data_IF_044258974087
#
_entry.id   IF_044258974087
#
_cell.length_a   1.000
_cell.length_b   1.000
_cell.length_c   1.000
_cell.angle_alpha   90.00
_cell.angle_beta   90.00
_cell.angle_gamma   90.00
#
_symmetry.space_group_name_H-M   'P 1'
#
loop_
_entity.id
_entity.type
_entity.pdbx_description
1 polymer ?
#
# COMPACT_ATOMS: atom_id res chain seq x y z
N UNK A 1 38.25 -11.20 14.08
CA UNK A 1 37.83 -11.82 12.66
C UNK A 1 36.47 -12.56 13.05
N UNK A 2 35.33 -12.13 13.17
CA UNK A 2 34.20 -11.94 13.55
C UNK A 2 33.46 -10.96 13.27
N UNK A 3 32.43 -10.31 12.56
CA UNK A 3 31.86 -9.17 12.72
C UNK A 3 30.53 -9.09 12.06
N UNK A 4 29.38 -8.73 13.51
CA UNK A 4 27.78 -9.55 13.28
C UNK A 4 27.36 -7.67 12.74
N UNK A 5 26.42 -7.16 12.13
CA UNK A 5 25.57 -6.77 11.88
C UNK A 5 24.57 -6.70 12.20
N UNK A 6 23.65 -6.58 12.41
CA UNK A 6 21.74 -6.39 12.72
C UNK A 6 21.31 -5.20 12.17
N UNK A 7 20.43 -4.97 11.37
CA UNK A 7 19.17 -3.65 11.24
C UNK A 7 18.15 -4.49 11.43
N UNK A 8 17.67 -3.31 12.47
CA UNK A 8 15.65 -4.11 12.11
C UNK A 8 14.78 -2.34 12.16
N UNK A 9 13.70 -2.50 11.29
CA UNK A 9 12.89 -1.04 11.26
C UNK A 9 11.73 -1.86 10.92
N UNK A 10 10.68 -1.55 12.25
CA UNK A 10 9.20 -0.97 12.25
C UNK A 10 8.87 0.34 11.63
N UNK A 11 7.73 -0.32 10.90
CA UNK A 11 6.65 1.31 10.97
C UNK A 11 4.96 0.47 10.82
N UNK A 12 4.36 1.52 12.01
CA UNK A 12 3.14 1.51 11.74
C UNK A 12 2.76 2.87 11.18
N UNK A 13 1.70 3.09 10.17
CA UNK A 13 1.11 3.97 9.51
C UNK A 13 -0.13 3.50 9.43
N UNK A 14 -1.02 4.76 9.57
CA UNK A 14 -2.65 4.94 9.84
C UNK A 14 -2.75 6.11 9.17
N UNK A 15 -3.46 5.91 7.75
CA UNK A 15 -3.61 6.84 6.90
C UNK A 15 -5.27 7.02 6.76
N UNK A 16 -5.64 8.26 6.44
CA UNK A 16 -7.41 8.45 6.14
C UNK A 16 -6.92 9.12 4.45
N UNK A 17 -7.83 8.24 3.35
CA UNK A 17 -7.44 8.95 1.95
C UNK A 17 -8.78 9.69 1.75
N UNK A 18 -8.07 11.44 0.95
CA UNK A 18 -10.16 11.88 -0.01
C UNK A 18 -9.95 11.23 -0.88
N UNK A 19 -11.10 11.88 -1.40
CA UNK A 19 -11.59 11.41 -2.29
C UNK A 19 -10.80 12.49 -3.37
N UNK A 20 -10.08 11.76 -4.79
CA UNK A 20 -9.11 12.53 -5.48
C UNK A 20 -9.95 12.95 -6.09
N UNK A 21 -11.29 12.87 -7.16
CA UNK A 21 -12.24 13.08 -8.07
C UNK A 21 -13.20 14.51 -7.53
N UNK A 22 -12.92 14.67 -6.12
CA UNK A 22 -13.25 15.95 -5.90
C UNK A 22 -12.75 17.34 -6.66
N UNK A 23 -11.54 17.16 -6.65
CA UNK A 23 -10.89 18.31 -7.62
C UNK A 23 -11.32 18.41 -8.25
N UNK A 24 -11.24 17.78 -9.61
CA UNK A 24 -12.47 17.93 -10.46
C UNK A 24 -13.49 17.81 -10.84
N UNK A 25 -14.28 17.28 -9.45
CA UNK A 25 -15.31 18.09 -9.79
C UNK A 25 -15.85 19.57 -8.84
N UNK A 26 -14.65 19.91 -8.07
CA UNK A 26 -14.59 21.19 -7.98
C UNK A 26 -14.50 22.18 -8.82
N UNK A 27 -13.73 21.84 -9.84
CA UNK A 27 -13.11 23.24 -11.52
C UNK A 27 -14.58 22.69 -12.13
N UNK A 28 -15.70 21.50 -12.06
CA UNK A 28 -16.68 21.61 -12.96
C UNK A 28 -17.85 21.84 -12.34
N UNK A 29 -17.90 22.04 -11.16
CA UNK A 29 -19.54 22.25 -10.16
C UNK A 29 -20.05 23.79 -10.42
N UNK A 30 -20.89 23.69 -10.41
CA UNK A 30 -21.75 25.23 -10.85
C UNK A 30 -21.07 25.97 -9.92
N UNK A 31 -20.80 27.07 -9.99
CA UNK A 31 -20.46 28.26 -8.53
C UNK A 31 -21.98 28.82 -8.14
N UNK A 32 -22.78 28.82 -8.70
CA UNK A 32 -23.86 29.40 -8.19
C UNK A 32 -24.90 28.58 -6.97
N UNK A 33 -24.44 27.23 -7.09
CA UNK A 33 -25.06 26.60 -6.27
C UNK A 33 -24.66 26.42 -4.98
N UNK A 34 -25.49 26.57 -4.25
CA UNK A 34 -25.10 26.16 -2.67
C UNK A 34 -23.92 24.75 -1.99
N UNK A 35 -22.99 25.01 -1.18
CA UNK A 35 -22.63 23.30 -0.72
C UNK A 35 -23.61 22.96 -0.33
N UNK A 36 -24.06 23.35 0.39
CA UNK A 36 -25.33 22.79 1.22
C UNK A 36 -26.91 23.42 1.30
N UNK A 37 -27.74 22.70 0.79
CA UNK A 37 -29.07 23.29 0.87
C UNK A 37 -29.93 22.44 1.92
N UNK A 38 -29.49 21.72 2.77
CA UNK A 38 -30.25 21.01 4.08
C UNK A 38 -31.17 19.64 3.66
N UNK A 39 -30.87 19.30 2.37
CA UNK A 39 -31.63 18.27 1.92
C UNK A 39 -30.95 16.90 2.58
N UNK A 40 -31.95 16.33 3.68
CA UNK A 40 -31.28 15.46 4.09
C UNK A 40 -31.59 14.33 3.31
N UNK A 41 -31.97 13.90 2.11
CA UNK A 41 -31.63 12.64 0.90
C UNK A 41 -30.16 12.58 0.56
N UNK A 42 -29.53 13.37 0.85
CA UNK A 42 -28.01 13.82 0.16
C UNK A 42 -27.12 13.87 1.55
N UNK A 43 -27.86 13.98 2.72
CA UNK A 43 -26.92 14.25 4.31
C UNK A 43 -26.45 15.57 4.06
N UNK A 44 -27.74 16.36 3.62
CA UNK A 44 -27.80 18.08 3.86
C UNK A 44 -26.84 18.76 3.09
N UNK A 45 -26.29 18.25 1.45
CA UNK A 45 -25.11 18.82 0.23
C UNK A 45 -26.22 18.95 -0.55
N UNK A 46 -26.15 19.47 -0.96
CA UNK A 46 -26.80 19.81 -2.64
C UNK A 46 -26.21 18.95 -3.24
N UNK A 47 -27.73 17.89 -4.17
CA UNK A 47 -27.34 17.59 -5.48
C UNK A 47 -27.87 17.90 -6.34
N UNK A 48 -27.58 17.32 -7.77
CA UNK A 48 -28.49 17.61 -8.83
C UNK A 48 -29.70 16.54 -8.90
N UNK A 49 -30.95 17.19 -8.57
CA UNK A 49 -32.49 16.14 -9.41
C UNK A 49 -32.63 16.69 -10.59
N UNK A 50 -33.35 15.64 -11.15
CA UNK A 50 -34.68 16.32 -12.11
C UNK A 50 -36.41 15.62 -11.35
N UNK A 51 -36.86 16.21 -11.12
CA UNK A 51 -38.41 15.93 -10.74
C UNK A 51 -38.69 14.94 -9.31
N UNK A 52 -37.22 15.61 -8.85
CA UNK A 52 -37.06 14.66 -7.47
C UNK A 52 -36.02 13.67 -7.59
N UNK A 53 -35.37 13.38 -8.52
CA UNK A 53 -34.60 12.00 -8.62
C UNK A 53 -33.16 12.01 -9.11
N UNK A 54 -32.28 11.83 -8.62
CA UNK A 54 -30.62 12.24 -8.29
C UNK A 54 -30.29 11.59 -9.91
N UNK A 55 -30.14 13.34 -10.14
CA UNK A 55 -29.03 12.50 -11.57
C UNK A 55 -27.43 12.24 -11.30
N UNK A 56 -27.27 11.00 -11.97
CA UNK A 56 -25.98 10.06 -11.56
C UNK A 56 -25.01 10.70 -12.10
N UNK A 57 -25.47 10.99 -13.51
CA UNK A 57 -24.40 11.75 -14.50
C UNK A 57 -24.07 12.81 -14.43
N UNK A 58 -24.48 14.01 -13.59
CA UNK A 58 -24.08 15.21 -12.72
C UNK A 58 -22.93 15.30 -12.30
N UNK A 59 -22.10 16.59 -12.71
CA UNK A 59 -21.13 16.96 -11.60
C UNK A 59 -21.59 16.63 -9.94
N UNK A 60 -20.83 15.80 -9.25
CA UNK A 60 -21.02 15.99 -7.76
C UNK A 60 -20.72 17.06 -7.21
N UNK A 61 -21.23 17.12 -6.34
CA UNK A 61 -20.52 18.04 -4.88
C UNK A 61 -19.45 17.83 -4.69
N UNK A 62 -17.98 18.73 -4.46
CA UNK A 62 -16.90 17.94 -4.39
C UNK A 62 -16.59 18.05 -2.71
N UNK A 63 -17.48 19.00 -1.87
CA UNK A 63 -17.05 18.49 -0.71
C UNK A 63 -18.14 17.65 0.32
N UNK A 64 -19.12 17.30 -0.45
CA UNK A 64 -19.61 15.87 0.04
C UNK A 64 -18.67 15.25 -0.44
N UNK A 65 -18.52 14.76 -1.50
CA UNK A 65 -17.41 13.91 -1.62
C UNK A 65 -16.39 13.98 -0.40
N UNK A 66 -15.71 14.97 -0.28
CA UNK A 66 -14.19 14.77 0.54
C UNK A 66 -14.97 14.10 2.11
N UNK A 67 -15.57 14.88 2.12
CA UNK A 67 -17.12 14.62 4.09
C UNK A 67 -17.69 13.34 3.71
N UNK A 68 -18.25 12.69 3.02
CA UNK A 68 -18.83 11.48 3.16
C UNK A 68 -18.44 10.20 2.76
N UNK A 69 -17.68 10.34 2.02
CA UNK A 69 -16.67 9.24 2.09
C UNK A 69 -15.65 8.68 3.19
N UNK A 70 -15.10 7.52 3.61
CA UNK A 70 -14.54 7.21 4.32
C UNK A 70 -13.11 6.40 4.15
N UNK A 71 -12.71 6.30 4.18
CA UNK A 71 -11.50 5.32 3.36
C UNK A 71 -10.02 5.27 4.48
N UNK A 72 -10.01 4.14 4.72
CA UNK A 72 -8.84 4.53 5.93
C UNK A 72 -8.19 2.92 5.81
N UNK A 73 -6.73 3.38 6.02
CA UNK A 73 -5.78 2.29 5.67
C UNK A 73 -4.60 2.06 7.19
N UNK A 74 -4.65 0.77 7.22
CA UNK A 74 -3.20 0.72 8.20
C UNK A 74 -2.23 -0.41 7.35
N UNK A 75 -1.40 -0.08 7.64
CA UNK A 75 0.12 -0.85 7.03
C UNK A 75 1.07 -1.04 8.36
N UNK A 76 2.01 -2.27 8.27
CA UNK A 76 2.83 -2.77 9.65
C UNK A 76 3.88 -2.86 8.37
N UNK A 77 5.21 -2.21 8.33
CA UNK A 77 6.13 -2.63 7.48
C UNK A 77 7.20 -3.16 8.59
N UNK A 78 7.77 -4.13 8.33
CA UNK A 78 9.20 -5.11 9.25
C UNK A 78 10.32 -5.06 8.47
N UNK A 79 11.48 -4.12 8.24
CA UNK A 79 12.45 -4.36 7.14
C UNK A 79 13.60 -4.51 8.13
N UNK A 80 14.69 -5.46 7.82
CA UNK A 80 15.61 -6.33 8.73
C UNK A 80 16.66 -6.61 7.82
N UNK A 81 17.86 -6.94 8.06
CA UNK A 81 19.08 -7.55 8.16
C UNK A 81 20.23 -7.90 9.03
N UNK A 82 20.67 -8.97 8.41
CA UNK A 82 21.66 -9.64 9.77
C UNK A 82 22.75 -9.84 8.70
N UNK A 83 24.01 -8.84 8.68
CA UNK A 83 24.79 -9.11 7.96
C UNK A 83 26.13 -10.14 8.92
N UNK A 84 26.62 -11.36 8.30
CA UNK A 84 27.89 -11.58 8.93
C UNK A 84 29.30 -12.02 8.55
N UNK A 85 30.26 -11.14 8.70
CA UNK A 85 31.30 -11.04 7.71
C UNK A 85 32.67 -12.20 8.73
N UNK A 86 32.91 -13.14 8.29
CA UNK A 86 33.96 -13.65 8.58
C UNK A 86 35.47 -13.99 8.23
N UNK A 87 36.95 -13.65 8.67
CA UNK A 87 37.92 -13.52 8.31
C UNK A 87 38.09 -14.83 9.11
N UNK A 88 38.66 -16.08 8.05
CA UNK A 88 39.42 -17.16 8.04
C UNK A 88 40.47 -17.29 9.28
N UNK A 89 40.68 -18.07 10.44
CA UNK A 89 42.07 -17.45 11.19
C UNK A 89 43.36 -18.21 11.00
N UNK A 90 43.23 -19.17 9.46
CA UNK A 90 44.00 -20.37 9.37
C UNK A 90 44.25 -19.76 7.49
N UNK A 91 43.33 -18.73 6.99
CA UNK A 91 43.90 -18.18 6.16
C UNK A 91 43.20 -16.55 6.16
N UNK A 92 44.19 -16.12 6.88
CA UNK A 92 43.25 -14.46 6.62
C UNK A 92 43.24 -13.75 5.73
N UNK A 93 43.96 -14.30 4.33
CA UNK A 93 43.13 -13.32 3.24
C UNK A 93 41.73 -13.99 2.54
N UNK A 94 41.42 -15.06 2.93
CA UNK A 94 39.99 -15.43 2.73
C UNK A 94 39.20 -14.76 3.85
N UNK A 95 38.06 -14.42 3.38
CA UNK A 95 37.01 -13.73 4.16
C UNK A 95 35.40 -14.09 3.38
N UNK A 96 34.46 -14.81 4.45
CA UNK A 96 33.59 -14.85 3.98
C UNK A 96 32.30 -13.95 4.64
N UNK A 97 31.54 -14.09 3.83
CA UNK A 97 30.02 -12.85 4.05
C UNK A 97 28.98 -13.75 3.63
N UNK A 98 28.40 -13.39 4.77
CA UNK A 98 26.95 -13.65 4.48
C UNK A 98 25.64 -12.76 5.06
N UNK A 99 24.84 -12.27 4.11
CA UNK A 99 24.20 -11.60 4.74
C UNK A 99 22.21 -12.17 4.39
N UNK A 100 21.79 -12.03 5.25
CA UNK A 100 20.16 -12.53 5.02
C UNK A 100 19.29 -11.30 5.46
N UNK A 101 18.58 -10.73 4.79
CA UNK A 101 17.46 -9.63 4.36
C UNK A 101 16.05 -10.09 4.49
N UNK A 102 15.46 -9.28 5.30
CA UNK A 102 13.84 -9.71 4.90
C UNK A 102 12.82 -8.24 4.55
N UNK A 103 12.20 -8.30 4.10
CA UNK A 103 11.43 -7.09 3.85
C UNK A 103 9.83 -7.60 4.23
N UNK A 104 8.16 -7.61 5.09
CA UNK A 104 7.42 -7.92 5.39
C UNK A 104 6.63 -6.86 5.47
N UNK A 105 5.40 -6.97 4.69
CA UNK A 105 4.57 -5.59 4.45
C UNK A 105 3.29 -6.46 4.64
N UNK A 106 2.70 -6.13 5.41
CA UNK A 106 0.88 -5.94 5.70
C UNK A 106 0.41 -5.16 5.87
N UNK A 107 -0.98 -4.85 4.78
CA UNK A 107 -1.61 -3.64 5.01
C UNK A 107 -3.23 -3.69 4.93
N UNK A 108 -4.28 -3.49 5.66
CA UNK A 108 -5.84 -2.78 5.61
C UNK A 108 -6.23 -1.93 4.98
N UNK A 109 -6.76 -1.76 3.96
CA UNK A 109 -7.97 -0.23 3.60
C UNK A 109 -9.30 -0.70 3.78
N UNK A 110 -10.17 -0.26 4.51
CA UNK A 110 -11.58 0.48 4.28
C UNK A 110 -11.76 1.57 4.13
N UNK A 111 -12.92 0.74 2.87
CA UNK A 111 -13.73 2.11 1.99
C UNK A 111 -15.51 2.12 2.29
N UNK A 112 -15.64 2.97 3.12
CA UNK A 112 -17.17 3.38 2.59
C UNK A 112 -17.76 4.15 2.09
N UNK A 113 -18.78 3.98 1.45
CA UNK A 113 -19.71 5.46 1.16
C UNK A 113 -21.39 5.48 1.50
N UNK A 114 -21.68 6.26 2.28
CA UNK A 114 -23.23 6.20 2.77
C UNK A 114 -23.84 6.13 1.81
N UNK A 115 -25.39 5.89 1.90
CA UNK A 115 -26.31 6.13 0.97
C UNK A 115 -26.45 7.44 0.36
N UNK A 116 -26.33 8.47 1.36
CA UNK A 116 -26.14 9.96 1.23
C UNK A 116 -25.48 10.64 0.28
N UNK A 117 -25.02 9.63 0.20
CA UNK A 117 -23.24 10.12 -0.64
C UNK A 117 -23.45 10.09 -1.79
N UNK A 118 -23.49 11.42 -2.63
CA UNK A 118 -23.15 10.98 -4.19
C UNK A 118 -22.58 9.97 -5.08
N UNK A 119 -21.93 9.64 -4.36
CA UNK A 119 -21.18 7.84 -5.13
C UNK A 119 -21.42 6.69 -4.32
N UNK A 120 -22.38 6.76 -3.57
CA UNK A 120 -22.97 5.76 -2.79
C UNK A 120 -24.29 5.46 -3.11
N UNK A 121 -25.21 6.72 -3.56
CA UNK A 121 -26.42 6.85 -3.95
C UNK A 121 -27.11 5.72 -4.68
N UNK A 122 -26.32 5.59 -5.77
CA UNK A 122 -27.51 4.95 -6.29
C UNK A 122 -27.34 3.30 -5.91
N UNK A 123 -26.42 3.12 -4.94
CA UNK A 123 -26.33 1.19 -4.79
C UNK A 123 -26.47 1.31 -3.43
N UNK A 124 -27.41 2.42 -2.96
CA UNK A 124 -27.69 2.52 -1.58
C UNK A 124 -26.80 2.49 0.17
N UNK A 125 -25.67 2.58 -0.42
CA UNK A 125 -24.13 2.99 0.17
C UNK A 125 -23.26 1.68 -0.78
N UNK A 126 -22.15 1.77 -0.42
CA UNK A 126 -21.23 0.82 -0.93
C UNK A 126 -19.89 0.82 0.35
N UNK A 127 -19.77 -0.13 0.17
CA UNK A 127 -18.41 -0.26 1.05
C UNK A 127 -17.53 -1.60 0.64
N UNK A 128 -16.17 -1.40 0.55
CA UNK A 128 -14.94 -2.13 0.03
C UNK A 128 -14.14 -2.50 1.19
N UNK A 129 -13.02 -3.18 0.86
CA UNK A 129 -11.85 -3.44 1.57
C UNK A 129 -10.47 -4.02 0.32
N UNK A 130 -9.42 -3.75 1.12
CA UNK A 130 -8.09 -4.41 0.20
C UNK A 130 -7.62 -4.66 1.61
N UNK A 131 -6.60 -5.81 1.11
CA UNK A 131 -5.48 -6.62 2.18
C UNK A 131 -4.45 -6.52 1.22
N UNK A 132 -3.34 -6.64 1.69
CA UNK A 132 -1.97 -6.51 1.35
C UNK A 132 -1.19 -7.38 1.95
N UNK A 133 -0.52 -8.63 1.51
CA UNK A 133 0.28 -9.20 2.09
C UNK A 133 1.59 -9.19 1.40
N UNK A 134 2.59 -8.96 2.05
CA UNK A 134 4.47 -9.38 1.35
C UNK A 134 5.14 -9.70 2.04
N UNK A 135 6.04 -10.86 1.75
CA UNK A 135 7.02 -11.27 2.09
C UNK A 135 8.20 -11.14 1.32
N UNK A 136 9.09 -10.87 1.18
CA UNK A 136 10.46 -10.40 0.53
C UNK A 136 11.64 -11.11 1.25
N UNK A 137 12.42 -11.94 0.91
CA UNK A 137 13.47 -12.52 1.87
C UNK A 137 15.12 -12.48 0.55
N UNK A 138 16.00 -12.25 1.01
CA UNK A 138 17.29 -12.04 0.70
C UNK A 138 18.02 -13.19 1.21
N UNK A 139 19.31 -13.87 0.48
CA UNK A 139 20.21 -14.51 0.72
C UNK A 139 21.00 -14.05 -0.10
N UNK A 140 22.38 -13.30 0.00
CA UNK A 140 24.10 -13.59 0.13
C UNK A 140 24.84 -13.65 0.44
N UNK A 141 25.69 -14.31 -0.27
CA UNK A 141 26.76 -15.59 0.33
C UNK A 141 28.17 -15.29 -0.44
N UNK A 142 28.94 -14.37 -0.43
CA UNK A 142 29.92 -14.47 -0.91
C UNK A 142 31.20 -14.74 -0.43
N UNK A 143 32.46 -15.21 -1.15
CA UNK A 143 33.62 -15.99 -0.68
C UNK A 143 34.77 -14.57 -1.50
N UNK A 144 35.61 -13.95 -0.53
CA UNK A 144 36.59 -13.21 -1.15
C UNK A 144 37.61 -13.78 -0.49
N UNK A 145 38.83 -13.87 -1.68
CA UNK A 145 40.23 -14.43 -1.26
C UNK A 145 41.14 -12.67 -1.55
N UNK A 146 41.57 -11.82 -1.15
CA UNK A 146 42.83 -11.00 -1.01
C UNK A 146 44.16 -10.45 -1.15
N UNK A 147 44.95 -10.80 -1.65
CA UNK A 147 46.43 -11.17 -1.41
C UNK A 147 47.31 -10.00 -1.95
N UNK A 148 48.00 -9.37 -1.31
CA UNK A 148 49.36 -8.16 -1.76
C UNK A 148 50.56 -9.35 -1.81
N UNK A 149 51.00 -9.36 -3.50
CA UNK A 149 52.18 -10.24 -3.91
C UNK A 149 53.25 -9.23 -4.02
N UNK A 150 54.14 -9.11 -2.99
CA UNK A 150 55.31 -8.20 -3.05
C UNK A 150 55.52 -6.46 -3.63
N UNK A 151 54.37 -6.11 -2.75
CA UNK A 151 54.23 -4.95 -2.93
C UNK A 151 53.80 -3.72 -3.84
N UNK A 152 54.02 -5.32 -5.13
CA UNK A 152 53.68 -4.54 -6.01
C UNK A 152 52.17 -4.62 -6.55
N UNK A 153 51.58 -5.98 -6.73
CA UNK A 153 50.83 -6.93 -6.95
C UNK A 153 49.57 -6.89 -6.26
N UNK A 154 48.60 -6.93 -6.27
CA UNK A 154 47.58 -7.07 -5.75
C UNK A 154 46.12 -8.09 -6.13
N UNK A 155 46.02 -8.97 -5.94
CA UNK A 155 45.08 -10.29 -6.64
C UNK A 155 43.91 -10.20 -5.38
N UNK A 156 42.35 -9.75 -6.09
CA UNK A 156 41.21 -10.29 -5.17
C UNK A 156 40.55 -10.77 -6.49
N UNK A 157 39.67 -12.31 -5.74
CA UNK A 157 39.10 -12.79 -6.16
C UNK A 157 37.74 -12.89 -5.30
N UNK A 158 36.61 -12.71 -6.08
CA UNK A 158 35.48 -12.91 -5.45
C UNK A 158 34.25 -13.94 -6.46
N UNK A 159 34.25 -15.46 -5.48
CA UNK A 159 33.10 -15.80 -5.67
C UNK A 159 31.68 -16.01 -5.47
N UNK A 160 30.16 -15.61 -5.02
CA UNK A 160 29.00 -16.12 -4.27
C UNK A 160 28.02 -16.04 -5.35
N UNK A 161 26.78 -16.26 -4.51
CA UNK A 161 25.66 -16.93 -4.38
C UNK A 161 24.53 -15.84 -3.71
N UNK A 162 23.37 -15.62 -5.35
CA UNK A 162 22.21 -14.65 -4.41
C UNK A 162 20.98 -15.57 -4.96
N UNK A 163 20.37 -15.28 -3.73
CA UNK A 163 18.94 -15.40 -3.46
C UNK A 163 17.57 -15.10 -3.16
N UNK A 164 16.70 -15.00 -3.59
CA UNK A 164 15.47 -13.74 -3.66
C UNK A 164 14.27 -14.48 -3.72
N UNK A 165 13.45 -14.06 -2.83
CA UNK A 165 11.89 -14.68 -3.09
C UNK A 165 10.79 -13.61 -2.48
N UNK A 166 10.11 -13.28 -3.56
CA UNK A 166 9.26 -12.11 -3.42
C UNK A 166 7.87 -13.13 -3.85
N UNK A 167 7.32 -12.26 -2.47
CA UNK A 167 5.82 -12.84 -2.17
C UNK A 167 5.01 -11.39 -2.40
N UNK A 168 3.69 -11.49 -2.48
CA UNK A 168 2.91 -10.61 -2.62
C UNK A 168 1.60 -11.42 -2.77
N UNK A 169 0.61 -10.84 -1.48
CA UNK A 169 -1.03 -11.48 -1.73
C UNK A 169 -1.99 -9.85 -1.57
N UNK A 170 -2.69 -10.01 -2.82
CA UNK A 170 -3.35 -9.40 -2.70
C UNK A 170 -5.10 -9.60 -2.32
N UNK A 171 -5.91 -9.24 -1.58
CA UNK A 171 -7.29 -8.86 -2.01
C UNK A 171 -8.45 -8.12 -1.93
N UNK A 172 -8.96 -7.65 -2.58
CA UNK A 172 -10.30 -6.90 -3.19
C UNK A 172 -11.24 -7.27 -2.60
N UNK A 173 -12.23 -7.17 -2.27
CA UNK A 173 -14.08 -7.02 -2.01
C UNK A 173 -14.54 -5.87 -1.78
N UNK A 174 -15.43 -5.53 -2.76
CA UNK A 174 -16.36 -4.31 -2.93
C UNK A 174 -17.81 -4.87 -2.69
N UNK A 175 -18.64 -4.62 -1.90
CA UNK A 175 -20.41 -4.69 -1.78
C UNK A 175 -20.94 -3.62 -2.17
N UNK A 176 -22.30 -3.59 -3.10
CA UNK A 176 -23.17 -2.60 -2.64
C UNK A 176 -24.02 -2.65 -2.05
N UNK A 177 -24.87 -1.98 -1.08
CA UNK A 177 -25.57 -1.77 0.24
C UNK A 177 -27.03 -2.08 -0.60
N UNK A 178 -27.13 -2.35 -1.91
CA UNK A 178 -28.62 -2.19 -2.38
C UNK A 178 -29.28 -4.04 -2.05
N UNK A 179 -29.96 -3.69 -1.16
CA UNK A 179 -31.35 -5.16 -0.17
C UNK A 179 -31.42 -5.69 -0.88
N UNK A 180 -31.78 -5.36 -2.68
CA UNK A 180 -33.02 -6.02 -3.00
C UNK A 180 -31.78 -6.84 -4.36
N UNK A 181 -30.46 -6.61 -4.28
CA UNK A 181 -29.59 -6.62 -5.21
C UNK A 181 -28.42 -6.58 -5.20
N UNK A 182 -27.81 -7.36 -3.92
CA UNK A 182 -26.28 -7.02 -3.71
C UNK A 182 -25.36 -7.61 -4.53
N UNK A 183 -24.40 -6.82 -4.52
CA UNK A 183 -23.38 -6.69 -5.89
C UNK A 183 -21.99 -7.31 -4.29
N UNK A 184 -21.47 -8.54 -4.76
CA UNK A 184 -20.26 -8.83 -4.28
C UNK A 184 -19.31 -8.99 -5.31
N UNK A 185 -17.94 -8.52 -4.99
CA UNK A 185 -17.05 -9.00 -5.82
C UNK A 185 -15.65 -8.92 -5.17
N UNK A 186 -15.55 -10.23 -4.97
CA UNK A 186 -13.62 -10.57 -4.39
C UNK A 186 -12.69 -10.91 -5.65
N UNK A 187 -11.55 -9.80 -5.51
CA UNK A 187 -10.67 -10.70 -6.47
C UNK A 187 -9.65 -10.60 -5.31
N UNK A 188 -8.78 -12.34 -6.00
CA UNK A 188 -7.76 -12.15 -4.75
C UNK A 188 -6.50 -12.40 -5.71
N UNK A 189 -5.64 -12.23 -6.11
CA UNK A 189 -4.29 -12.07 -6.80
C UNK A 189 -2.70 -12.42 -5.57
N UNK A 190 -2.18 -13.48 -6.01
CA UNK A 190 -0.84 -13.85 -5.84
C UNK A 190 -0.16 -14.06 -6.84
N UNK A 191 1.27 -13.48 -6.21
CA UNK A 191 2.60 -13.23 -7.57
C UNK A 191 3.82 -13.28 -6.32
#
# INVERSE_FOLDING_TARGET
>A
HLNINFNAKGMISNNRFADTGAIGAAIAFDPTQPVMNGNSKYGGYFAWENAGEFISIATKNPVAMLQQKKEEANSKNLVGNIQVDYKFHFLPELRANLNLGMDMATGTQDIYYPKESPLGYVDNGKTGYETIDKYNHLLDFYLQYAKDFNEKHHFDIMAGYSWQHFHRSTENAYNNLNGDNPTSYIFKTVV
#
